data_IF_531788032029
#
_entry.id   IF_531788032029
#
_cell.length_a   1.000
_cell.length_b   1.000
_cell.length_c   1.000
_cell.angle_alpha   90.00
_cell.angle_beta   90.00
_cell.angle_gamma   90.00
#
_symmetry.space_group_name_H-M   'P 1'
#
loop_
_entity.id
_entity.type
_entity.pdbx_description
1 polymer ?
#
# COMPACT_ATOMS: atom_id res chain seq x y z
N UNK A 1 16.93 64.02 20.12
CA UNK A 1 15.94 63.14 21.15
C UNK A 1 14.58 63.08 20.35
N UNK A 2 14.31 62.27 19.67
CA UNK A 2 12.96 62.01 18.55
C UNK A 2 12.57 60.57 18.62
N UNK A 3 11.16 60.67 19.53
CA UNK A 3 10.50 59.79 19.63
C UNK A 3 10.34 58.14 18.61
N UNK A 4 10.68 57.00 19.18
CA UNK A 4 10.65 56.03 18.12
C UNK A 4 9.24 55.81 17.86
N UNK A 5 8.99 55.76 16.70
CA UNK A 5 8.33 55.31 16.07
C UNK A 5 7.23 54.13 15.99
N UNK A 6 5.98 54.33 16.98
CA UNK A 6 5.76 53.12 17.80
C UNK A 6 4.99 52.51 16.72
N UNK A 7 4.66 51.43 17.18
CA UNK A 7 3.50 50.55 16.29
C UNK A 7 2.45 50.86 16.37
N UNK A 8 1.83 51.48 15.63
CA UNK A 8 0.33 52.02 15.45
C UNK A 8 -0.03 50.49 15.28
N UNK A 9 -1.74 50.91 15.97
CA UNK A 9 -3.16 49.91 16.14
C UNK A 9 -3.13 49.37 14.48
N UNK A 10 -2.86 49.47 13.72
CA UNK A 10 -3.49 49.38 12.22
C UNK A 10 -2.60 48.49 11.90
N UNK A 11 -1.00 48.52 12.20
CA UNK A 11 0.42 47.96 12.07
C UNK A 11 0.15 46.25 13.11
N UNK A 12 -0.25 46.42 13.96
CA UNK A 12 -0.32 45.55 15.18
C UNK A 12 -1.48 44.41 13.99
N UNK A 13 -3.23 45.19 14.42
CA UNK A 13 -4.24 44.20 13.81
C UNK A 13 -3.99 44.08 12.03
N UNK A 14 -2.98 44.26 11.13
CA UNK A 14 -2.22 43.67 9.97
C UNK A 14 -1.10 42.83 9.90
N UNK A 15 -0.09 42.87 11.31
CA UNK A 15 0.36 41.78 11.66
C UNK A 15 -0.35 40.46 12.20
N UNK A 16 -1.07 41.01 13.22
CA UNK A 16 -2.10 39.68 13.70
C UNK A 16 -2.70 38.85 12.66
N UNK A 17 -3.33 39.34 11.12
CA UNK A 17 -4.27 38.90 10.83
C UNK A 17 -3.40 37.87 9.58
N UNK A 18 -2.30 38.34 9.34
CA UNK A 18 -0.88 37.71 8.73
C UNK A 18 -0.70 36.42 8.90
N UNK A 19 -0.49 36.41 10.82
CA UNK A 19 -0.02 35.53 11.29
C UNK A 19 -1.36 34.42 11.57
N UNK A 20 -2.48 34.77 11.66
CA UNK A 20 -3.78 34.09 11.41
C UNK A 20 -3.88 33.25 9.82
N UNK A 21 -3.38 33.79 8.94
CA UNK A 21 -3.88 33.56 7.88
C UNK A 21 -2.56 32.22 7.66
N UNK A 22 -1.24 33.06 7.87
CA UNK A 22 -0.40 31.92 7.84
C UNK A 22 -0.45 30.71 8.52
N UNK A 23 -0.57 31.00 10.13
CA UNK A 23 -0.56 29.73 10.50
C UNK A 23 -1.66 28.79 10.23
N UNK A 24 -3.00 28.78 9.58
CA UNK A 24 -3.61 28.00 9.28
C UNK A 24 -3.65 27.14 7.77
N UNK A 25 -2.31 28.35 6.87
CA UNK A 25 -2.01 27.46 6.21
C UNK A 25 -1.11 26.59 6.40
N UNK A 26 -0.47 26.97 7.24
CA UNK A 26 0.78 25.27 7.72
C UNK A 26 -0.34 24.47 8.45
N UNK A 27 -0.87 25.01 9.15
CA UNK A 27 -1.66 24.18 9.90
C UNK A 27 -2.56 22.68 8.69
N UNK A 28 -3.37 23.39 7.39
CA UNK A 28 -3.70 22.75 6.50
C UNK A 28 -2.86 22.13 5.82
N UNK A 29 -1.50 22.36 5.71
CA UNK A 29 -0.47 21.67 5.11
C UNK A 29 0.26 20.56 6.09
N UNK A 30 -0.03 20.51 6.80
CA UNK A 30 0.51 19.59 8.58
C UNK A 30 -0.72 18.61 8.34
N UNK A 31 -1.91 19.17 8.14
CA UNK A 31 -2.75 17.71 7.96
C UNK A 31 -2.45 16.81 6.62
N UNK A 32 -2.44 17.81 5.45
CA UNK A 32 -2.29 17.35 3.88
C UNK A 32 -1.27 16.27 4.10
N UNK A 33 -0.01 16.69 5.08
CA UNK A 33 1.25 15.88 5.22
C UNK A 33 0.64 14.34 5.84
N UNK A 34 0.05 14.56 7.01
CA UNK A 34 -0.59 13.75 7.95
C UNK A 34 -0.92 12.63 7.12
N UNK A 35 -2.30 12.59 6.33
CA UNK A 35 -2.79 12.18 5.76
C UNK A 35 -2.46 11.31 4.69
N UNK A 36 -1.79 12.24 3.86
CA UNK A 36 -1.51 11.42 2.76
C UNK A 36 -0.57 10.43 2.50
N UNK A 37 -0.86 9.41 2.04
CA UNK A 37 -0.42 7.74 2.22
C UNK A 37 1.08 8.22 1.56
N UNK A 38 1.86 7.50 1.84
CA UNK A 38 3.62 7.06 1.76
C UNK A 38 4.00 6.45 0.73
N UNK A 39 4.88 6.08 -0.25
CA UNK A 39 5.51 4.66 -0.47
C UNK A 39 6.77 4.70 -0.86
N UNK A 40 7.34 3.75 -0.96
CA UNK A 40 8.72 3.07 -0.94
C UNK A 40 8.76 1.78 -1.44
N UNK A 41 9.95 2.12 -2.74
CA UNK A 41 10.12 0.85 -3.60
C UNK A 41 10.86 -0.08 -2.57
N UNK A 42 10.17 -1.50 -2.49
CA UNK A 42 11.00 -2.15 -2.66
C UNK A 42 11.73 -3.58 -3.19
N UNK A 43 11.63 -3.29 -4.27
CA UNK A 43 12.29 -4.09 -5.33
C UNK A 43 13.51 -4.92 -4.79
N UNK A 44 14.05 -4.21 -4.45
CA UNK A 44 15.35 -4.57 -4.22
C UNK A 44 15.66 -5.28 -2.90
N UNK A 45 14.60 -5.65 -1.90
CA UNK A 45 14.61 -6.76 -0.73
C UNK A 45 13.84 -7.65 -1.22
N UNK A 46 14.64 -8.46 0.16
CA UNK A 46 13.70 -9.88 -0.10
C UNK A 46 12.52 -10.07 0.53
N UNK A 47 11.37 -10.49 0.09
CA UNK A 47 11.82 -11.51 -0.63
C UNK A 47 11.37 -11.17 -2.08
N UNK A 48 10.80 -10.34 -2.29
CA UNK A 48 10.31 -9.75 -3.45
C UNK A 48 11.60 -9.20 -4.52
N UNK A 49 12.74 -9.16 -4.26
CA UNK A 49 13.81 -9.46 -5.22
C UNK A 49 14.12 -10.55 -6.46
N UNK A 50 13.36 -11.51 -5.49
CA UNK A 50 13.57 -12.94 -5.43
C UNK A 50 12.40 -13.35 -6.69
N UNK A 51 10.92 -12.84 -6.55
CA UNK A 51 9.70 -12.88 -7.31
C UNK A 51 9.90 -11.89 -8.94
N UNK A 52 10.41 -11.10 -8.78
CA UNK A 52 10.61 -10.05 -9.46
C UNK A 52 11.32 -10.19 -11.20
N UNK A 53 10.25 -9.95 -11.64
CA UNK A 53 10.77 -9.97 -13.63
C UNK A 53 10.85 -12.13 -14.22
N UNK A 54 10.43 -12.50 -12.66
CA UNK A 54 10.35 -14.21 -13.02
C UNK A 54 9.14 -14.63 -13.50
N UNK A 55 9.04 -15.35 -14.43
CA UNK A 55 7.74 -15.93 -14.60
C UNK A 55 7.25 -17.07 -13.52
N UNK A 56 5.77 -16.51 -12.47
CA UNK A 56 5.55 -17.47 -11.55
C UNK A 56 4.44 -18.25 -12.12
N UNK A 57 4.44 -19.44 -11.42
CA UNK A 57 3.43 -20.61 -11.96
C UNK A 57 2.36 -20.53 -11.11
N UNK A 58 1.66 -20.30 -10.91
CA UNK A 58 0.18 -20.49 -9.74
C UNK A 58 0.11 -21.93 -9.25
N UNK A 59 0.11 -22.46 -8.28
CA UNK A 59 -0.41 -23.56 -7.78
C UNK A 59 -1.37 -24.51 -7.62
N UNK A 60 -2.26 -23.17 -7.43
CA UNK A 60 -3.31 -23.26 -7.06
C UNK A 60 -4.62 -21.87 -7.77
N UNK A 61 -6.27 -22.20 -7.47
CA UNK A 61 -6.47 -20.87 -7.88
C UNK A 61 -6.44 -19.99 -7.16
N UNK A 62 -6.61 -18.68 -7.98
CA UNK A 62 -6.66 -17.65 -8.18
C UNK A 62 -8.19 -16.77 -8.09
N UNK A 63 -8.37 -15.51 -7.30
CA UNK A 63 -9.80 -14.90 -7.54
C UNK A 63 -9.25 -13.37 -7.72
N UNK A 64 -9.77 -13.18 -8.60
CA UNK A 64 -9.70 -11.21 -9.26
C UNK A 64 -10.55 -10.99 -8.63
N UNK A 65 -10.16 -9.77 -7.48
CA UNK A 65 -11.41 -8.30 -7.10
C UNK A 65 -11.18 -7.28 -7.79
N UNK A 66 -12.41 -6.67 -7.99
CA UNK A 66 -12.37 -4.69 -8.01
C UNK A 66 -12.66 -4.54 -6.98
N UNK A 67 -11.78 -3.74 -6.25
CA UNK A 67 -12.14 -2.25 -5.74
C UNK A 67 -13.05 -1.13 -6.64
N UNK A 68 -13.59 -0.78 -5.50
CA UNK A 68 -14.46 0.27 -6.07
C UNK A 68 -12.83 1.62 -6.20
N UNK A 69 -12.31 1.58 -5.15
CA UNK A 69 -11.10 2.73 -4.86
C UNK A 69 -9.71 1.72 -4.82
N UNK A 70 -9.40 1.37 -6.55
CA UNK A 70 -8.06 0.74 -6.47
C UNK A 70 -6.64 0.97 -6.03
N UNK A 71 -5.82 0.58 -5.48
CA UNK A 71 -4.58 1.70 -4.90
C UNK A 71 -3.87 2.02 -6.13
N UNK A 72 -3.57 1.57 -7.13
CA UNK A 72 -3.51 2.19 -8.57
C UNK A 72 -4.38 1.62 -9.88
N UNK A 73 -4.92 2.78 -10.99
CA UNK A 73 -6.01 2.84 -11.87
C UNK A 73 -5.12 1.77 -12.52
N UNK A 74 -4.23 1.87 -13.01
CA UNK A 74 -3.20 0.84 -14.06
C UNK A 74 -3.25 -0.70 -13.49
N UNK A 75 -3.42 -0.79 -12.26
CA UNK A 75 -3.64 -2.43 -11.64
C UNK A 75 -4.81 -2.28 -10.89
N UNK A 76 -5.76 -2.49 -11.63
CA UNK A 76 -7.39 -2.80 -10.67
C UNK A 76 -7.54 -3.77 -9.87
N UNK A 77 -6.93 -4.93 -10.64
CA UNK A 77 -7.76 -6.50 -10.56
C UNK A 77 -6.44 -6.56 -8.97
N UNK A 78 -7.01 -6.75 -7.85
CA UNK A 78 -6.15 -7.47 -6.28
C UNK A 78 -6.72 -9.05 -6.58
N UNK A 79 -5.33 -9.34 -6.32
CA UNK A 79 -5.39 -11.17 -7.23
C UNK A 79 -5.40 -11.47 -4.89
N UNK A 80 -6.20 -12.27 -5.11
CA UNK A 80 -5.84 -13.24 -3.78
C UNK A 80 -6.38 -14.93 -3.75
N UNK A 81 -5.90 -15.78 -3.10
CA UNK A 81 -6.08 -16.82 -2.66
C UNK A 81 -6.66 -17.49 -1.47
N UNK A 82 -7.44 -18.31 -0.81
CA UNK A 82 -7.42 -18.96 0.54
C UNK A 82 -6.50 -18.94 1.83
N UNK A 83 -4.98 -18.78 1.10
CA UNK A 83 -3.83 -18.58 1.73
C UNK A 83 -3.46 -17.61 2.48
N UNK A 84 -3.81 -16.11 1.93
CA UNK A 84 -3.50 -15.12 2.07
C UNK A 84 -4.63 -14.28 3.11
N UNK A 85 -4.38 -13.73 3.65
CA UNK A 85 -4.62 -12.81 4.69
C UNK A 85 -5.76 -11.95 4.81
N UNK A 86 -5.47 -11.12 3.65
CA UNK A 86 -7.11 -10.78 2.79
C UNK A 86 -8.19 -11.08 2.45
N UNK A 87 -7.84 -12.44 1.91
CA UNK A 87 -9.02 -13.13 1.25
C UNK A 87 -10.49 -13.46 2.29
N UNK A 88 -10.07 -13.56 3.74
CA UNK A 88 -11.22 -13.19 4.52
C UNK A 88 -11.87 -11.73 4.42
N UNK A 89 -11.27 -10.54 4.49
CA UNK A 89 -11.46 -9.33 4.07
C UNK A 89 -12.34 -9.50 2.80
N UNK A 90 -11.72 -9.63 1.62
CA UNK A 90 -12.34 -10.08 0.42
C UNK A 90 -13.56 -10.48 0.29
N UNK A 91 -13.71 -11.51 0.52
CA UNK A 91 -14.99 -12.32 0.56
C UNK A 91 -16.01 -11.79 1.64
N UNK A 92 -15.94 -11.05 2.70
CA UNK A 92 -16.82 -10.25 3.68
C UNK A 92 -17.26 -9.46 2.81
N UNK A 93 -16.70 -8.18 2.37
CA UNK A 93 -16.89 -7.39 1.46
C UNK A 93 -17.50 -7.34 0.15
N UNK A 94 -17.45 -9.05 -0.33
CA UNK A 94 -17.97 -8.91 -1.48
C UNK A 94 -19.85 -9.50 -0.84
N UNK A 95 -20.19 -10.04 0.26
CA UNK A 95 -21.04 -10.29 1.10
C UNK A 95 -22.07 -9.46 1.84
N UNK A 96 -21.41 -8.48 1.77
CA UNK A 96 -22.18 -7.25 2.69
C UNK A 96 -23.29 -6.63 1.06
N UNK A 97 -24.55 -6.02 2.22
CA UNK A 97 -25.38 -5.31 1.36
C UNK A 97 -25.39 -4.42 0.40
N UNK A 98 -24.41 -3.38 0.32
CA UNK A 98 -23.69 -2.67 -0.29
C UNK A 98 -22.53 -3.00 -0.60
N UNK A 99 -21.95 -4.12 -1.55
CA UNK A 99 -20.60 -4.52 -2.13
C UNK A 99 -19.87 -3.34 -2.29
N UNK A 100 -18.80 -3.40 -1.49
CA UNK A 100 -17.36 -1.83 -1.67
C UNK A 100 -16.36 -2.80 -3.22
N UNK A 101 -16.74 -3.71 -3.34
CA UNK A 101 -16.00 -5.04 -4.33
C UNK A 101 -16.77 -5.31 -5.15
N UNK A 102 -16.27 -5.89 -6.54
CA UNK A 102 -16.77 -6.91 -7.49
C UNK A 102 -15.79 -8.29 -7.59
N UNK A 103 -15.77 -9.18 -7.61
CA UNK A 103 -15.78 -10.33 -8.24
C UNK A 103 -15.84 -10.49 -9.46
N UNK A 104 -14.18 -10.33 -10.23
CA UNK A 104 -13.98 -10.00 -11.51
C UNK A 104 -14.12 -11.32 -12.46
N UNK A 105 -13.09 -12.65 -12.02
CA UNK A 105 -12.92 -13.40 -12.45
C UNK A 105 -12.45 -14.88 -11.28
N UNK A 106 -12.71 -15.89 -11.61
CA UNK A 106 -11.39 -16.60 -10.95
C UNK A 106 -10.71 -17.44 -11.94
N UNK A 107 -9.61 -17.89 -11.99
CA UNK A 107 -8.62 -18.10 -12.63
C UNK A 107 -8.39 -19.07 -11.91
N UNK A 108 -7.94 -20.70 -12.68
CA UNK A 108 -7.80 -21.61 -12.39
C UNK A 108 -5.82 -21.54 -12.18
N UNK A 109 -5.54 -22.60 -11.65
CA UNK A 109 -4.36 -23.00 -11.08
C UNK A 109 -3.21 -23.17 -12.32
N UNK A 110 -1.77 -22.91 -12.33
CA UNK A 110 -1.45 -23.21 -13.45
C UNK A 110 -0.97 -22.03 -14.41
N UNK A 111 -1.90 -20.87 -14.36
CA UNK A 111 -1.91 -19.43 -14.64
C UNK A 111 -0.52 -18.75 -14.60
N UNK A 112 0.21 -17.77 -15.35
CA UNK A 112 1.14 -17.41 -14.87
C UNK A 112 1.25 -15.58 -14.86
N UNK A 113 2.23 -15.67 -14.04
CA UNK A 113 2.16 -13.94 -13.12
C UNK A 113 3.89 -13.91 -13.21
N UNK A 114 3.84 -12.62 -13.71
CA UNK A 114 5.16 -11.77 -13.52
C UNK A 114 4.87 -10.30 -13.06
N UNK A 115 5.66 -10.22 -12.20
CA UNK A 115 5.66 -8.98 -11.29
C UNK A 115 6.68 -8.22 -11.59
N UNK A 116 6.10 -6.90 -11.95
CA UNK A 116 7.63 -5.92 -12.23
C UNK A 116 7.43 -4.41 -11.17
N UNK A 117 6.92 -4.93 -10.09
CA UNK A 117 7.18 -3.52 -9.35
C UNK A 117 6.60 -4.20 -7.95
N UNK A 118 7.87 -3.86 -6.95
CA UNK A 118 7.31 -4.17 -5.40
C UNK A 118 6.92 -2.93 -4.73
N UNK A 119 5.83 -2.55 -3.91
CA UNK A 119 5.92 -1.17 -3.25
C UNK A 119 5.46 -1.11 -1.70
N UNK A 120 6.36 -0.51 -0.65
CA UNK A 120 5.60 -0.56 0.48
C UNK A 120 4.46 0.50 0.41
N UNK A 121 3.48 0.52 1.05
CA UNK A 121 2.74 1.64 1.17
C UNK A 121 2.43 1.88 2.60
N UNK A 122 2.21 3.01 3.52
CA UNK A 122 1.82 3.16 4.74
C UNK A 122 0.69 4.08 4.81
N UNK A 123 -0.06 4.23 5.27
CA UNK A 123 -1.42 4.85 5.19
C UNK A 123 -1.64 6.07 6.41
N UNK A 124 -1.48 7.51 5.80
CA UNK A 124 -1.11 8.70 6.52
C UNK A 124 -1.76 8.67 7.85
N UNK A 125 -3.18 8.08 7.87
CA UNK A 125 -3.87 8.19 9.10
C UNK A 125 -3.95 7.25 9.74
N UNK A 126 -3.65 5.24 9.66
CA UNK A 126 -3.85 4.51 10.40
C UNK A 126 -2.23 3.80 10.84
N UNK A 127 -1.40 4.88 9.72
CA UNK A 127 -0.11 4.08 9.73
C UNK A 127 0.00 2.82 9.40
N UNK A 128 -0.61 2.05 9.15
CA UNK A 128 -0.45 0.82 8.52
C UNK A 128 0.31 0.61 7.45
N UNK A 129 1.19 -0.39 7.16
CA UNK A 129 2.05 -0.44 6.24
C UNK A 129 1.79 -1.87 5.47
N UNK A 130 1.72 -1.11 3.88
CA UNK A 130 1.62 -2.97 3.63
C UNK A 130 1.80 -2.90 2.30
N UNK A 131 3.02 -4.02 2.34
CA UNK A 131 3.49 -4.09 1.03
C UNK A 131 2.73 -5.02 -0.16
N UNK A 132 2.98 -4.42 -1.20
CA UNK A 132 2.44 -5.00 -2.30
C UNK A 132 3.10 -5.17 -3.71
N UNK A 133 3.00 -6.21 -4.51
CA UNK A 133 3.56 -6.67 -5.74
C UNK A 133 2.21 -6.30 -6.82
N UNK A 134 3.06 -5.73 -8.05
CA UNK A 134 2.07 -5.30 -9.23
C UNK A 134 2.77 -6.29 -10.61
N UNK A 135 1.78 -6.31 -11.62
CA UNK A 135 2.23 -7.10 -12.42
C UNK A 135 1.20 -7.41 -13.39
N UNK A 136 1.16 -8.73 -14.30
CA UNK A 136 0.41 -8.89 -14.96
C UNK A 136 0.52 -10.63 -14.92
N UNK A 137 -0.76 -10.66 -15.15
CA UNK A 137 -1.12 -12.21 -14.68
C UNK A 137 -1.96 -12.80 -16.28
N UNK A 138 -1.51 -13.98 -16.78
CA UNK A 138 -1.98 -14.34 -17.75
C UNK A 138 -3.05 -16.38 -17.31
N UNK A 139 -3.99 -16.12 -17.76
CA UNK A 139 -5.13 -17.26 -17.57
C UNK A 139 -4.59 -18.30 -18.57
N UNK A 140 -4.93 -19.71 -17.87
CA UNK A 140 -4.55 -20.86 -18.60
C UNK A 140 -5.61 -20.54 -20.32
N UNK A 141 -6.49 -19.98 -20.28
CA UNK A 141 -7.27 -19.55 -21.66
C UNK A 141 -6.37 -18.24 -22.43
N UNK A 142 -5.65 -17.67 -21.61
CA UNK A 142 -4.74 -16.96 -22.55
C UNK A 142 -5.27 -15.17 -21.95
N UNK A 143 -6.27 -14.93 -21.35
CA UNK A 143 -6.77 -13.63 -20.55
C UNK A 143 -5.39 -13.11 -20.00
N UNK A 144 -5.56 -11.85 -19.92
CA UNK A 144 -4.39 -11.29 -19.57
C UNK A 144 -5.21 -10.13 -18.27
N UNK A 145 -4.32 -9.86 -17.05
CA UNK A 145 -5.15 -9.11 -16.19
C UNK A 145 -3.76 -8.44 -15.38
N UNK A 146 -4.03 -7.17 -15.22
CA UNK A 146 -3.23 -6.21 -14.67
C UNK A 146 -3.16 -6.00 -13.06
N UNK A 147 -2.57 -7.04 -12.31
CA UNK A 147 -2.84 -7.25 -11.54
C UNK A 147 -2.03 -6.55 -9.69
N UNK A 148 -2.35 -6.59 -8.94
CA UNK A 148 -1.95 -6.00 -7.60
C UNK A 148 -1.88 -7.50 -6.68
N UNK A 149 -1.16 -7.65 -6.12
CA UNK A 149 -0.68 -8.15 -4.70
C UNK A 149 -0.49 -8.12 -3.54
N UNK A 150 -1.23 -7.61 -2.54
CA UNK A 150 -0.53 -7.85 -1.20
C UNK A 150 0.01 -8.95 -0.58
N UNK A 151 1.22 -9.08 -0.38
CA UNK A 151 2.25 -9.76 -0.02
C UNK A 151 3.14 -9.25 0.90
N UNK A 152 2.88 -9.99 2.68
CA UNK A 152 3.83 -9.25 3.41
C UNK A 152 2.80 -9.05 4.90
N UNK A 153 3.22 -9.63 5.87
CA UNK A 153 2.46 -9.25 6.69
C UNK A 153 3.04 -8.64 7.97
N UNK A 154 2.96 -7.31 8.66
CA UNK A 154 3.69 -6.95 9.84
C UNK A 154 3.65 -7.81 10.90
N UNK A 155 5.08 -8.37 11.50
CA UNK A 155 4.90 -9.26 12.83
C UNK A 155 4.87 -7.96 13.65
N UNK A 156 3.70 -8.29 15.03
CA UNK A 156 3.61 -7.22 15.73
C UNK A 156 4.86 -8.00 17.20
N UNK A 157 5.26 -8.89 17.08
CA UNK A 157 5.77 -9.50 17.74
C UNK A 157 7.39 -9.55 17.41
N UNK A 158 7.44 -9.47 16.84
CA UNK A 158 8.94 -9.33 15.71
C UNK A 158 9.71 -7.88 16.39
N UNK A 159 11.29 -8.00 16.98
CA UNK A 159 11.77 -6.68 17.53
C UNK A 159 11.69 -6.23 16.12
N UNK A 160 12.47 -4.23 16.01
CA UNK A 160 12.15 -3.48 15.60
C UNK A 160 13.71 -3.48 15.02
N UNK A 161 14.47 -3.36 13.73
CA UNK A 161 15.86 -3.04 13.48
C UNK A 161 15.56 -2.01 13.07
N UNK A 162 16.41 -1.07 14.02
CA UNK A 162 16.31 1.18 13.44
C UNK A 162 14.76 1.25 13.45
N UNK A 163 14.52 1.68 11.66
CA UNK A 163 13.74 2.28 11.45
C UNK A 163 12.83 1.06 10.37
N UNK A 164 12.86 -0.02 10.72
CA UNK A 164 12.66 -1.33 9.76
C UNK A 164 11.69 -2.29 10.48
N UNK A 165 10.44 -2.69 10.35
CA UNK A 165 9.50 -3.80 10.40
C UNK A 165 10.19 -4.95 10.24
N UNK A 166 9.68 -6.08 11.36
CA UNK A 166 9.80 -7.58 10.61
C UNK A 166 8.62 -7.99 10.12
N UNK A 167 8.59 -8.51 8.99
CA UNK A 167 7.33 -8.76 7.97
C UNK A 167 7.56 -10.55 7.80
N UNK A 168 6.31 -11.46 7.83
CA UNK A 168 6.55 -12.31 7.81
C UNK A 168 5.40 -12.79 6.36
N UNK A 169 5.42 -13.84 5.53
CA UNK A 169 5.12 -14.12 4.43
C UNK A 169 4.20 -15.29 4.53
N UNK A 170 3.20 -15.07 3.42
CA UNK A 170 2.28 -15.97 3.24
C UNK A 170 2.15 -16.99 2.44
N UNK A 171 1.79 -18.28 2.14
CA UNK A 171 2.22 -19.23 1.37
C UNK A 171 2.14 -19.01 0.02
N UNK A 172 2.43 -17.40 -0.60
CA UNK A 172 1.84 -17.34 -1.94
C UNK A 172 1.24 -18.06 -2.77
N UNK A 173 0.84 -17.57 -4.10
CA UNK A 173 -0.55 -18.73 -4.99
C UNK A 173 0.85 -19.26 -5.57
N UNK A 174 2.00 -19.26 -5.83
CA UNK A 174 3.03 -19.55 -7.32
C UNK A 174 4.16 -20.45 -5.85
N UNK A 175 4.02 -20.95 -4.31
CA UNK A 175 4.80 -21.39 -3.80
C UNK A 175 4.31 -22.81 -3.30
N UNK A 176 5.20 -23.46 -3.18
CA UNK A 176 4.53 -24.74 -2.07
C UNK A 176 5.33 -24.90 -1.02
N UNK A 177 5.37 -24.28 -0.64
CA UNK A 177 5.91 -24.68 1.28
C UNK A 177 6.04 -22.50 1.47
N UNK A 178 5.71 -22.56 2.71
CA UNK A 178 5.21 -21.13 3.38
C UNK A 178 6.80 -20.71 3.82
N UNK A 179 6.84 -19.71 3.32
CA UNK A 179 8.33 -18.98 4.02
C UNK A 179 8.01 -18.32 5.58
N UNK A 180 8.60 -19.19 6.10
CA UNK A 180 8.86 -18.61 7.61
C UNK A 180 9.85 -17.66 8.27
N UNK A 181 10.62 -17.09 7.06
CA UNK A 181 12.04 -16.25 7.56
C UNK A 181 11.22 -14.82 7.91
N UNK A 182 11.39 -14.15 9.09
CA UNK A 182 11.28 -12.66 9.01
C UNK A 182 12.04 -11.64 8.28
N UNK A 183 11.84 -11.15 6.98
CA UNK A 183 12.55 -9.50 6.66
C UNK A 183 12.00 -8.15 7.10
N UNK A 184 13.10 -7.78 7.24
CA UNK A 184 12.97 -6.13 7.47
C UNK A 184 12.71 -5.33 6.25
N UNK A 185 11.67 -4.78 5.84
CA UNK A 185 11.03 -3.80 5.21
C UNK A 185 11.43 -2.46 5.69
N UNK A 186 11.78 -1.27 5.07
CA UNK A 186 11.49 -0.07 5.18
C UNK A 186 10.25 0.39 5.39
N UNK A 187 9.83 1.48 5.65
CA UNK A 187 8.78 2.67 6.15
C UNK A 187 8.35 2.82 5.09
N UNK A 188 7.11 3.06 4.39
CA UNK A 188 7.29 4.28 2.98
C UNK A 188 7.18 5.57 3.53
N UNK A 189 8.28 6.51 2.62
CA UNK A 189 8.64 7.62 2.92
C UNK A 189 8.16 8.37 2.02
N UNK A 190 8.00 9.48 2.54
CA UNK A 190 7.57 10.94 1.33
C UNK A 190 8.61 11.22 0.57
N UNK A 191 7.82 11.20 -0.78
CA UNK A 191 8.65 11.07 -2.15
C UNK A 191 8.56 12.87 -2.44
#
# INVERSE_FOLDING_TARGET
>A
MGIKEGITAKKVIKIFIICLIVGFILFVFAIIQTVKTKSTNISKKAPYKEVLGKELVTKRPIRLFMEQTPTKKEYPYAMSDTNQTFWKSYTAMLQADEPVIKLSDSVEANAKVVFDKAVMYTNGVSGSSNPRLFGTLTSGDGKTYKVEFLWGTYDYNYPWKVSQRGYLFELAPWQTVKDTTHYYLPNAEWW
#
